data_IF_599692634980
#
_entry.id   IF_599692634980
#
_cell.length_a   1.000
_cell.length_b   1.000
_cell.length_c   1.000
_cell.angle_alpha   90.00
_cell.angle_beta   90.00
_cell.angle_gamma   90.00
#
_symmetry.space_group_name_H-M   'P 1'
#
loop_
_entity.id
_entity.type
_entity.pdbx_description
1 polymer ?
#
# COMPACT_ATOMS: atom_id res chain seq x y z
N UNK A 1 -3.70 18.40 -95.38
CA UNK A 1 -3.24 17.72 -94.44
C UNK A 1 -4.00 18.28 -93.11
N UNK A 2 -4.69 17.27 -92.69
CA UNK A 2 -6.22 17.88 -91.64
C UNK A 2 -5.24 17.70 -90.16
N UNK A 3 -4.21 17.55 -89.75
CA UNK A 3 -3.83 17.55 -88.57
C UNK A 3 -3.66 18.49 -87.67
N UNK A 4 -4.42 19.89 -87.61
CA UNK A 4 -4.58 20.69 -86.43
C UNK A 4 -5.69 21.16 -85.82
N UNK A 5 -6.87 20.03 -86.48
CA UNK A 5 -8.39 19.72 -85.88
C UNK A 5 -8.15 18.81 -84.54
N UNK A 6 -7.47 17.96 -84.31
CA UNK A 6 -7.61 16.79 -83.34
C UNK A 6 -6.57 16.97 -82.21
N UNK A 7 -5.93 17.98 -81.72
CA UNK A 7 -4.59 18.16 -81.15
C UNK A 7 -5.28 18.83 -79.40
N UNK A 8 -6.27 19.58 -79.73
CA UNK A 8 -6.94 20.35 -78.51
C UNK A 8 -7.62 19.76 -77.67
N UNK A 9 -8.81 18.66 -78.27
CA UNK A 9 -9.19 17.61 -77.11
C UNK A 9 -8.24 16.33 -76.60
N UNK A 10 -7.50 15.58 -76.85
CA UNK A 10 -6.04 14.89 -76.03
C UNK A 10 -5.23 15.66 -75.10
N UNK A 11 -4.95 17.13 -75.52
CA UNK A 11 -4.00 17.91 -74.68
C UNK A 11 -5.04 18.49 -72.76
N UNK A 12 -6.12 19.06 -73.62
CA UNK A 12 -7.28 19.29 -72.47
C UNK A 12 -7.61 18.35 -71.69
N UNK A 13 -7.94 16.99 -72.17
CA UNK A 13 -8.46 15.79 -71.81
C UNK A 13 -7.07 15.60 -71.05
N UNK A 14 -5.76 15.32 -71.51
CA UNK A 14 -4.47 15.24 -70.49
C UNK A 14 -3.91 16.33 -69.31
N UNK A 15 -4.65 17.71 -69.47
CA UNK A 15 -4.60 18.25 -68.48
C UNK A 15 -5.11 18.25 -67.37
N UNK A 16 -6.76 17.87 -67.85
CA UNK A 16 -7.98 17.43 -66.91
C UNK A 16 -7.90 16.28 -65.97
N UNK A 17 -7.04 15.37 -66.49
CA UNK A 17 -6.94 14.11 -65.94
C UNK A 17 -5.61 14.47 -65.01
N UNK A 18 -4.35 15.41 -65.17
CA UNK A 18 -3.52 15.59 -64.33
C UNK A 18 -3.56 15.93 -63.10
N UNK A 19 -4.79 17.42 -63.78
CA UNK A 19 -5.58 18.23 -62.43
C UNK A 19 -6.71 16.82 -61.31
N UNK A 20 -7.10 16.17 -61.71
CA UNK A 20 -8.09 14.85 -61.29
C UNK A 20 -7.13 14.44 -60.45
N UNK A 21 -5.96 13.92 -60.66
CA UNK A 21 -4.70 13.52 -60.07
C UNK A 21 -4.25 13.94 -58.60
N UNK A 22 -4.58 15.40 -58.96
CA UNK A 22 -3.64 16.09 -57.92
C UNK A 22 -4.47 16.69 -56.35
N UNK A 23 -5.78 16.13 -56.05
CA UNK A 23 -6.60 16.39 -54.99
C UNK A 23 -6.25 15.08 -53.55
N UNK A 24 -5.30 14.98 -53.26
CA UNK A 24 -5.11 14.16 -52.06
C UNK A 24 -3.84 15.71 -51.97
N UNK A 25 -4.30 16.49 -50.39
CA UNK A 25 -3.66 16.49 -49.41
C UNK A 25 -4.08 16.15 -48.28
N UNK A 26 -2.89 15.63 -48.08
CA UNK A 26 -3.44 14.68 -46.03
C UNK A 26 -3.44 15.59 -45.11
N UNK A 27 -4.70 16.10 -45.12
CA UNK A 27 -4.94 16.82 -43.77
C UNK A 27 -4.92 16.32 -42.84
N UNK A 28 -3.41 15.98 -41.82
CA UNK A 28 -3.14 15.20 -40.88
C UNK A 28 -3.39 16.56 -39.77
N UNK A 29 -4.62 15.65 -38.97
CA UNK A 29 -5.40 15.65 -37.73
C UNK A 29 -4.19 15.47 -36.69
N UNK A 30 -3.13 16.55 -35.97
CA UNK A 30 -2.35 16.07 -35.48
C UNK A 30 -3.20 16.72 -34.12
N UNK A 31 -3.32 15.28 -33.16
CA UNK A 31 -3.83 15.84 -31.80
C UNK A 31 -2.91 16.36 -31.06
N UNK A 32 -3.91 17.57 -31.13
CA UNK A 32 -3.41 18.89 -30.05
C UNK A 32 -3.74 19.65 -31.42
N UNK A 33 -3.97 20.16 -32.13
CA UNK A 33 -4.05 20.65 -33.40
C UNK A 33 -5.41 21.65 -32.71
N UNK A 34 -4.91 23.01 -32.82
CA UNK A 34 -6.09 24.33 -31.91
C UNK A 34 -6.55 24.28 -33.19
N UNK A 35 -8.20 24.38 -32.86
CA UNK A 35 -9.44 24.41 -32.99
C UNK A 35 -9.79 25.97 -33.90
N UNK A 36 -8.18 27.01 -33.58
CA UNK A 36 -8.43 28.10 -34.07
C UNK A 36 -7.12 28.38 -33.17
N UNK A 37 -5.98 28.66 -34.30
CA UNK A 37 -4.70 29.53 -32.88
C UNK A 37 -4.56 31.13 -33.33
N UNK A 38 -4.56 31.54 -31.91
CA UNK A 38 -4.59 33.16 -32.11
C UNK A 38 -4.80 33.29 -30.84
N UNK A 39 -5.90 33.18 -30.36
CA UNK A 39 -6.48 33.48 -28.42
C UNK A 39 -6.57 32.80 -28.01
N UNK A 40 -6.12 32.21 -26.64
CA UNK A 40 -6.37 31.79 -25.62
C UNK A 40 -7.81 31.17 -25.08
N UNK A 41 -8.70 30.27 -25.12
CA UNK A 41 -9.70 30.23 -24.91
C UNK A 41 -10.40 31.05 -23.85
N UNK A 42 -10.59 32.06 -23.70
CA UNK A 42 -10.89 32.74 -22.13
C UNK A 42 -12.35 32.16 -21.84
N UNK A 43 -12.04 31.19 -21.35
CA UNK A 43 -13.59 30.48 -21.12
C UNK A 43 -13.58 30.74 -19.58
N UNK A 44 -14.79 31.02 -19.15
CA UNK A 44 -14.74 31.29 -17.53
C UNK A 44 -14.64 29.75 -16.82
N UNK A 45 -13.82 30.13 -15.51
CA UNK A 45 -13.78 28.86 -14.71
C UNK A 45 -14.81 29.17 -13.57
N UNK A 46 -15.53 28.23 -13.34
CA UNK A 46 -16.27 27.98 -12.55
C UNK A 46 -15.73 27.20 -11.46
N UNK A 47 -14.75 27.73 -9.99
CA UNK A 47 -14.99 26.82 -8.98
C UNK A 47 -16.16 26.58 -8.33
N UNK A 48 -16.08 24.98 -7.93
CA UNK A 48 -16.65 24.53 -6.72
C UNK A 48 -16.32 24.17 -5.54
N UNK A 49 -16.57 24.62 -4.48
CA UNK A 49 -16.42 23.27 -3.26
C UNK A 49 -16.40 22.53 -3.07
N UNK A 50 -15.49 21.56 -2.94
CA UNK A 50 -15.74 20.06 -2.66
C UNK A 50 -15.86 20.00 -1.20
N UNK A 51 -16.77 19.82 -0.71
CA UNK A 51 -16.82 18.99 0.77
C UNK A 51 -16.53 17.46 0.96
N UNK A 52 -15.41 17.68 1.41
CA UNK A 52 -15.32 16.25 2.25
C UNK A 52 -16.03 16.27 3.48
N UNK A 53 -16.73 15.06 4.32
CA UNK A 53 -17.02 15.00 5.41
C UNK A 53 -16.61 13.41 5.89
N UNK A 54 -15.84 13.24 7.14
CA UNK A 54 -15.73 11.79 7.60
C UNK A 54 -17.24 11.46 8.25
N UNK A 55 -17.98 10.66 7.96
CA UNK A 55 -18.99 9.89 8.64
C UNK A 55 -18.32 8.77 9.96
N UNK A 56 -18.39 8.95 11.29
CA UNK A 56 -18.02 7.81 12.16
C UNK A 56 -19.44 6.91 12.14
N UNK A 57 -18.86 5.37 11.48
CA UNK A 57 -19.27 4.43 11.81
C UNK A 57 -19.91 3.77 13.09
N UNK A 58 -20.53 3.61 13.42
CA UNK A 58 -20.64 2.85 14.91
C UNK A 58 -19.73 2.02 15.22
N UNK A 59 -20.12 0.60 14.24
CA UNK A 59 -18.95 -0.75 14.10
C UNK A 59 -19.60 -1.38 12.45
N UNK A 60 -18.21 -1.56 12.37
CA UNK A 60 -18.11 -2.27 11.01
C UNK A 60 -17.61 -4.25 11.27
N UNK A 61 -18.33 -4.86 10.34
CA UNK A 61 -17.82 -6.41 10.97
C UNK A 61 -16.40 -6.81 10.90
N UNK A 62 -15.89 -7.12 11.68
CA UNK A 62 -14.24 -7.00 11.32
C UNK A 62 -13.74 -8.58 11.74
N UNK A 63 -14.74 -9.98 11.59
CA UNK A 63 -14.86 -10.90 11.51
C UNK A 63 -13.62 -11.38 10.29
N UNK A 64 -12.88 -12.53 10.03
CA UNK A 64 -11.81 -13.28 9.68
C UNK A 64 -10.71 -11.92 8.74
N UNK A 65 -10.44 -10.79 9.71
CA UNK A 65 -9.43 -9.99 8.72
C UNK A 65 -8.59 -11.00 8.94
N UNK A 66 -7.36 -11.32 7.77
CA UNK A 66 -5.96 -11.74 7.83
C UNK A 66 -5.35 -11.51 8.64
N UNK A 67 -5.64 -10.08 9.09
CA UNK A 67 -4.66 -9.25 10.14
C UNK A 67 -5.53 -8.25 11.38
N UNK A 68 -5.52 -8.87 12.35
CA UNK A 68 -6.10 -8.28 13.84
C UNK A 68 -5.00 -7.35 14.32
N UNK A 69 -5.43 -5.73 14.14
CA UNK A 69 -5.03 -4.68 14.59
C UNK A 69 -5.05 -4.98 16.35
N UNK A 70 -4.01 -4.22 17.08
CA UNK A 70 -4.32 -4.23 18.35
C UNK A 70 -3.73 -2.63 19.26
N UNK A 71 -4.42 -2.45 20.04
CA UNK A 71 -3.65 -1.03 20.29
C UNK A 71 -4.18 0.73 19.90
N UNK A 72 -3.69 1.17 20.13
CA UNK A 72 -4.15 2.79 19.76
C UNK A 72 -3.00 3.34 18.75
N UNK A 73 -3.62 3.55 17.32
CA UNK A 73 -3.09 4.75 16.62
C UNK A 73 -3.79 5.59 16.32
N UNK A 74 -2.54 6.95 16.31
CA UNK A 74 -3.10 8.07 16.49
C UNK A 74 -2.56 8.40 14.83
N UNK A 75 -3.84 8.37 14.05
CA UNK A 75 -3.32 8.92 12.42
C UNK A 75 -3.47 10.45 12.66
N UNK A 76 -2.27 11.34 11.87
CA UNK A 76 -1.88 12.74 11.61
C UNK A 76 -3.24 13.23 10.93
N UNK A 77 -4.18 12.58 9.90
CA UNK A 77 -5.46 13.25 9.27
C UNK A 77 -6.56 12.66 9.34
N UNK A 78 -6.80 10.90 9.46
CA UNK A 78 -8.27 10.46 10.20
C UNK A 78 -8.28 10.25 11.11
N UNK A 79 -7.21 10.48 12.54
CA UNK A 79 -7.68 10.87 13.86
C UNK A 79 -7.29 9.20 14.74
N UNK A 80 -7.57 8.92 16.05
CA UNK A 80 -7.60 8.35 16.65
C UNK A 80 -8.70 7.25 16.25
N UNK A 81 -7.40 5.67 16.41
CA UNK A 81 -8.30 4.48 16.15
C UNK A 81 -7.68 3.92 17.08
N UNK A 82 -8.70 2.94 17.79
CA UNK A 82 -8.76 1.92 18.79
C UNK A 82 -8.98 0.64 18.47
N UNK A 83 -8.30 -0.40 18.78
CA UNK A 83 -8.35 -1.68 18.43
C UNK A 83 -7.76 -2.37 19.71
N UNK A 84 -8.97 -3.28 20.00
CA UNK A 84 -8.90 -4.20 21.22
C UNK A 84 -9.61 -6.06 20.62
N UNK A 85 -8.99 -6.71 21.44
CA UNK A 85 -9.13 -8.33 21.20
C UNK A 85 -10.12 -8.31 23.13
N UNK A 86 -11.11 -9.37 22.44
CA UNK A 86 -12.08 -9.98 23.62
C UNK A 86 -11.26 -11.61 23.04
N UNK A 87 -11.03 -12.19 24.51
CA UNK A 87 -10.29 -13.58 24.20
C UNK A 87 -11.21 -13.99 25.77
N UNK A 88 -11.83 -15.38 25.78
CA UNK A 88 -12.19 -16.33 27.07
C UNK A 88 -11.22 -17.54 26.63
N UNK A 89 -10.54 -17.90 27.99
CA UNK A 89 -10.17 -19.21 28.66
C UNK A 89 -11.02 -20.22 29.16
N UNK A 90 -11.31 -21.30 28.99
CA UNK A 90 -11.97 -22.74 28.95
C UNK A 90 -10.88 -23.74 28.94
N UNK A 91 -10.97 -23.77 30.45
CA UNK A 91 -10.06 -25.08 31.22
C UNK A 91 -11.05 -26.50 30.37
N UNK A 92 -9.79 -27.17 30.51
CA UNK A 92 -10.35 -28.51 29.80
C UNK A 92 -11.21 -29.36 30.57
N UNK A 93 -11.04 -29.11 31.19
CA UNK A 93 -11.90 -30.30 32.60
C UNK A 93 -12.08 -29.47 33.78
N UNK A 94 -13.15 -29.82 34.27
CA UNK A 94 -13.55 -29.17 35.65
C UNK A 94 -12.85 -29.70 36.70
N UNK A 95 -11.81 -28.62 37.74
CA UNK A 95 -11.08 -28.72 38.57
C UNK A 95 -9.93 -29.81 37.99
N UNK A 96 -8.82 -29.17 36.64
CA UNK A 96 -7.83 -29.94 36.57
C UNK A 96 -6.70 -30.30 37.49
N UNK A 97 -6.40 -31.36 37.55
CA UNK A 97 -4.75 -31.01 38.43
C UNK A 97 -3.61 -30.17 37.86
N UNK A 98 -3.18 -29.07 38.45
CA UNK A 98 -1.83 -28.91 38.28
C UNK A 98 -0.68 -29.90 38.90
N UNK A 99 0.43 -29.51 38.04
CA UNK A 99 1.03 -30.89 38.99
C UNK A 99 0.85 -32.00 38.30
N UNK A 100 1.94 -33.09 38.96
CA UNK A 100 1.71 -34.53 38.66
C UNK A 100 0.38 -35.12 39.25
N UNK A 101 0.63 -34.86 41.00
CA UNK A 101 -0.91 -35.96 41.45
C UNK A 101 -1.38 -34.86 41.67
N UNK A 102 -2.96 -35.14 42.34
CA UNK A 102 -3.84 -34.26 42.67
C UNK A 102 -3.76 -33.82 44.29
N UNK A 103 -4.72 -32.74 44.30
CA UNK A 103 -4.26 -32.23 45.56
C UNK A 103 -4.79 -33.38 47.14
N UNK A 104 -5.77 -34.15 47.02
CA UNK A 104 -6.44 -35.24 47.23
C UNK A 104 -5.61 -36.50 47.43
N UNK A 105 -4.24 -36.91 46.91
CA UNK A 105 -3.46 -37.74 46.82
C UNK A 105 -2.47 -37.20 47.44
N UNK A 106 -1.88 -35.69 47.38
CA UNK A 106 -0.59 -35.07 48.53
C UNK A 106 -1.32 -35.22 49.64
N UNK A 107 -2.65 -34.91 50.29
CA UNK A 107 -2.82 -34.39 51.23
C UNK A 107 -3.37 -36.29 51.88
N UNK A 108 -2.77 -37.26 51.19
CA UNK A 108 -2.77 -38.34 51.53
C UNK A 108 -1.17 -39.26 52.14
N UNK A 109 0.02 -38.28 51.50
CA UNK A 109 0.95 -38.60 51.89
C UNK A 109 1.14 -39.58 52.72
N UNK A 110 1.22 -39.16 53.91
CA UNK A 110 1.29 -40.18 55.08
C UNK A 110 1.22 -41.28 55.20
N UNK A 111 0.16 -42.01 54.44
CA UNK A 111 -0.71 -43.20 54.52
C UNK A 111 -0.76 -43.76 53.12
N UNK A 112 -0.12 -43.43 51.93
CA UNK A 112 -0.09 -44.10 50.67
C UNK A 112 1.01 -44.68 50.08
N UNK A 113 2.38 -44.55 51.42
CA UNK A 113 3.81 -45.08 51.48
C UNK A 113 4.24 -44.50 50.17
N UNK A 114 3.94 -43.80 49.50
CA UNK A 114 4.32 -43.10 47.91
C UNK A 114 5.64 -41.85 48.24
N UNK A 115 6.62 -41.72 48.12
CA UNK A 115 7.36 -40.65 48.51
C UNK A 115 7.23 -39.57 47.19
N UNK A 116 6.75 -40.34 46.58
CA UNK A 116 6.35 -39.15 45.43
C UNK A 116 5.44 -37.63 45.61
N UNK A 117 4.36 -38.12 46.85
CA UNK A 117 3.26 -37.39 46.64
C UNK A 117 3.68 -36.54 47.71
N UNK A 118 4.66 -36.31 48.15
CA UNK A 118 5.14 -34.90 49.28
C UNK A 118 4.28 -33.43 48.73
N UNK A 119 3.51 -33.12 49.34
CA UNK A 119 2.56 -31.82 49.42
C UNK A 119 3.55 -30.42 48.84
N UNK A 120 2.94 -30.29 47.69
CA UNK A 120 3.83 -29.00 47.08
C UNK A 120 3.21 -27.63 47.29
N UNK A 121 2.05 -27.38 48.00
CA UNK A 121 1.39 -26.40 47.49
C UNK A 121 1.13 -25.64 45.98
N UNK A 122 0.88 -26.21 45.03
CA UNK A 122 1.03 -25.78 44.13
C UNK A 122 -0.21 -24.73 43.61
N UNK A 123 0.33 -23.53 43.28
CA UNK A 123 -0.61 -22.32 43.07
C UNK A 123 -0.12 -21.80 41.79
N UNK A 124 -1.25 -21.69 40.89
CA UNK A 124 -1.49 -21.15 39.81
C UNK A 124 -0.99 -19.43 39.80
N UNK A 125 0.53 -19.56 39.59
CA UNK A 125 1.08 -18.14 39.22
C UNK A 125 0.46 -17.01 37.92
N UNK A 126 0.89 -17.45 37.20
CA UNK A 126 0.48 -16.82 35.61
C UNK A 126 -0.11 -17.29 34.86
N UNK A 127 -0.54 -16.38 33.89
CA UNK A 127 -1.57 -17.35 32.38
C UNK A 127 -0.82 -16.49 31.21
N UNK A 128 -0.38 -17.11 30.24
CA UNK A 128 0.46 -15.84 29.39
C UNK A 128 -1.00 -16.72 28.15
N UNK A 129 -1.10 -15.26 27.21
CA UNK A 129 -2.04 -15.40 26.28
C UNK A 129 -0.97 -15.06 25.11
N UNK A 130 -0.17 -16.19 24.28
CA UNK A 130 0.68 -15.60 23.19
C UNK A 130 -0.63 -15.29 21.92
N UNK A 131 -0.35 -13.54 22.11
CA UNK A 131 -1.08 -13.10 20.61
C UNK A 131 0.46 -12.62 19.60
N UNK A 132 -0.15 -13.92 18.59
CA UNK A 132 1.04 -13.11 17.34
C UNK A 132 0.99 -12.00 17.16
N UNK A 133 1.65 -11.09 16.75
CA UNK A 133 1.86 -9.69 15.68
C UNK A 133 3.05 -9.57 14.93
N UNK A 134 2.27 -9.16 13.56
CA UNK A 134 3.16 -8.59 12.80
C UNK A 134 3.46 -7.10 13.36
N UNK A 135 4.77 -6.96 14.23
CA UNK A 135 5.57 -5.75 13.81
C UNK A 135 5.87 -5.18 12.43
N UNK A 136 5.15 -4.33 12.05
CA UNK A 136 5.66 -3.97 10.80
C UNK A 136 7.20 -3.96 10.84
N UNK A 137 8.23 -4.63 9.81
CA UNK A 137 9.74 -4.57 10.56
C UNK A 137 9.93 -3.29 9.93
N UNK A 138 9.62 -2.34 9.05
CA UNK A 138 9.77 -0.73 8.64
C UNK A 138 9.34 0.18 9.66
N UNK A 139 8.90 0.07 10.08
CA UNK A 139 7.92 1.63 10.92
C UNK A 139 8.22 2.33 9.69
N UNK A 140 6.94 2.71 9.33
CA UNK A 140 6.21 3.64 8.26
C UNK A 140 5.02 4.21 9.09
N UNK A 141 5.38 5.75 9.69
CA UNK A 141 4.48 6.22 10.74
C UNK A 141 3.55 7.04 9.63
N UNK A 142 4.00 7.93 8.92
CA UNK A 142 2.88 8.29 7.67
C UNK A 142 2.59 7.54 6.59
N UNK A 143 2.77 6.20 6.08
CA UNK A 143 2.18 5.95 5.84
C UNK A 143 2.84 5.69 4.24
N UNK A 144 4.01 7.09 3.86
CA UNK A 144 4.26 7.35 2.38
C UNK A 144 5.18 6.31 1.88
N UNK A 145 5.45 5.02 1.93
CA UNK A 145 5.98 4.38 1.68
C UNK A 145 7.66 4.02 1.58
N UNK A 146 8.17 5.19 2.22
CA UNK A 146 9.64 5.28 3.14
C UNK A 146 9.27 4.49 4.69
N UNK A 147 10.55 3.99 5.00
CA UNK A 147 10.86 3.72 6.50
C UNK A 147 11.20 5.01 7.40
N UNK A 148 10.93 4.88 8.34
CA UNK A 148 11.01 6.10 9.88
C UNK A 148 12.48 6.29 9.74
N UNK A 149 13.52 5.21 9.02
CA UNK A 149 14.85 5.19 9.53
C UNK A 149 15.76 6.10 8.27
N UNK A 150 14.68 5.98 7.13
CA UNK A 150 15.70 6.62 5.81
C UNK A 150 14.20 7.77 5.06
N UNK A 151 13.33 8.11 5.97
CA UNK A 151 12.52 9.11 5.86
C UNK A 151 13.03 10.25 6.24
N UNK A 152 13.41 11.48 5.29
CA UNK A 152 13.62 12.66 6.05
C UNK A 152 12.47 13.54 7.13
N UNK A 153 11.02 13.04 7.02
CA UNK A 153 10.25 13.53 7.95
C UNK A 153 9.36 12.69 8.40
N UNK A 154 9.10 11.72 9.31
CA UNK A 154 8.68 10.44 9.45
C UNK A 154 7.13 10.60 9.89
N UNK A 155 6.85 12.02 9.64
CA UNK A 155 5.49 12.44 10.11
C UNK A 155 4.78 13.19 9.26
N UNK A 156 5.44 13.19 8.11
CA UNK A 156 4.95 14.16 7.14
C UNK A 156 4.66 13.56 5.83
N UNK A 157 3.66 12.72 5.33
CA UNK A 157 3.35 12.21 4.34
C UNK A 157 4.03 12.82 2.70
N UNK A 158 4.22 13.95 3.20
CA UNK A 158 4.69 14.71 1.66
C UNK A 158 5.83 15.26 1.72
N UNK A 159 6.73 14.54 2.75
CA UNK A 159 8.09 14.48 2.94
C UNK A 159 8.42 14.08 1.42
N UNK A 160 9.91 14.47 0.85
CA UNK A 160 10.76 14.78 -0.49
C UNK A 160 11.83 14.30 0.16
N UNK A 161 12.26 12.88 0.60
CA UNK A 161 13.15 12.17 1.18
C UNK A 161 14.28 12.26 0.12
N UNK A 162 14.40 12.11 -1.15
CA UNK A 162 15.43 12.40 -1.48
C UNK A 162 15.63 13.74 -2.93
N UNK A 163 14.70 15.07 -2.82
CA UNK A 163 14.83 16.15 -2.86
C UNK A 163 14.40 16.19 -4.55
N UNK A 164 14.03 15.62 -5.25
CA UNK A 164 13.94 15.23 -6.80
C UNK A 164 12.87 16.47 -7.17
N UNK A 165 11.95 16.95 -5.95
CA UNK A 165 10.56 16.96 -6.32
C UNK A 165 9.49 16.72 -6.70
N UNK A 166 9.43 15.61 -6.28
CA UNK A 166 7.98 14.35 -6.02
C UNK A 166 8.29 14.44 -4.50
N UNK A 167 6.92 14.01 -3.78
CA UNK A 167 6.64 13.31 -2.59
C UNK A 167 6.95 12.17 -2.72
N UNK A 168 7.61 11.31 -0.99
CA UNK A 168 7.34 9.72 -1.00
C UNK A 168 6.16 8.86 -1.50
N UNK A 169 5.06 9.89 -0.92
CA UNK A 169 3.77 9.63 -1.45
C UNK A 169 3.27 9.46 -2.43
N UNK A 170 3.91 10.39 -3.44
CA UNK A 170 3.21 10.54 -4.97
C UNK A 170 4.31 9.28 -5.57
N UNK A 171 5.46 9.72 -4.85
CA UNK A 171 6.21 7.92 -6.17
C UNK A 171 6.13 7.02 -4.97
N UNK A 172 5.76 6.39 -4.47
CA UNK A 172 4.88 5.43 -3.87
C UNK A 172 3.62 4.82 -4.64
N UNK A 173 3.12 5.80 -5.36
CA UNK A 173 1.46 5.28 -5.95
C UNK A 173 1.90 5.40 -7.32
N UNK A 174 2.74 6.37 -7.98
CA UNK A 174 3.83 6.19 -9.25
C UNK A 174 4.93 4.86 -8.99
N UNK A 175 5.03 4.27 -8.12
CA UNK A 175 6.15 3.34 -8.65
C UNK A 175 7.25 3.20 -8.28
N UNK A 176 8.07 4.75 -8.25
CA UNK A 176 9.01 5.11 -8.48
C UNK A 176 9.75 4.77 -7.42
N UNK A 177 11.07 4.80 -6.45
CA UNK A 177 11.75 5.16 -5.30
C UNK A 177 12.06 6.25 -5.12
N UNK A 178 11.34 6.64 -3.57
CA UNK A 178 11.94 7.99 -2.95
C UNK A 178 12.99 8.17 -1.93
N UNK A 179 13.63 7.09 -2.14
CA UNK A 179 15.45 7.09 -1.86
C UNK A 179 16.48 7.39 -2.62
N UNK A 180 16.15 7.94 -4.40
CA UNK A 180 16.89 7.81 -5.57
C UNK A 180 16.54 8.76 -6.14
N UNK A 181 16.90 10.01 -6.37
CA UNK A 181 16.49 11.28 -7.31
C UNK A 181 16.81 11.04 -8.65
N UNK A 182 15.83 11.06 -9.40
CA UNK A 182 15.51 10.73 -10.82
C UNK A 182 15.55 9.01 -11.09
N UNK A 183 14.82 8.16 -10.45
CA UNK A 183 14.72 6.73 -10.51
C UNK A 183 13.94 6.40 -11.71
N UNK A 184 13.57 7.37 -12.75
CA UNK A 184 13.17 6.96 -14.06
C UNK A 184 14.56 7.18 -15.16
N UNK A 185 15.41 6.23 -14.82
CA UNK A 185 16.21 5.77 -16.08
C UNK A 185 16.20 4.90 -16.63
N UNK A 186 15.96 4.29 -18.04
CA UNK A 186 16.16 3.80 -18.89
C UNK A 186 14.52 2.98 -19.54
N UNK A 187 14.78 2.52 -20.86
CA UNK A 187 13.41 1.89 -21.29
C UNK A 187 12.94 0.37 -21.05
N UNK A 188 12.22 0.48 -19.68
CA UNK A 188 12.02 -0.77 -19.56
C UNK A 188 11.80 -1.03 -17.60
N UNK A 189 10.73 -0.04 -17.65
CA UNK A 189 10.31 0.72 -16.40
C UNK A 189 9.63 -0.93 -15.94
N UNK A 190 9.49 -1.68 -14.38
CA UNK A 190 8.35 -2.38 -13.78
C UNK A 190 8.53 -1.97 -13.04
N UNK A 191 7.39 -1.14 -12.92
CA UNK A 191 7.08 -0.57 -11.23
C UNK A 191 7.18 -2.15 -9.96
N UNK A 192 7.43 -1.23 -8.95
CA UNK A 192 8.00 -2.01 -7.89
C UNK A 192 9.14 -3.10 -8.30
N UNK A 193 10.34 -2.86 -8.96
CA UNK A 193 11.36 -3.71 -8.86
C UNK A 193 12.93 -3.33 -8.26
N UNK A 194 12.53 -3.09 -6.80
CA UNK A 194 13.54 -2.64 -6.14
C UNK A 194 13.97 -3.47 -5.49
N UNK A 195 15.19 -3.58 -5.00
CA UNK A 195 16.25 -4.28 -4.29
C UNK A 195 16.13 -4.10 -2.70
N UNK A 196 15.00 -4.72 -2.34
CA UNK A 196 14.39 -4.68 -0.98
C UNK A 196 15.60 -5.43 0.06
N UNK A 197 16.52 -4.61 1.19
CA UNK A 197 17.63 -5.37 1.67
C UNK A 197 16.35 -5.16 2.79
N UNK A 198 16.18 -7.02 3.36
CA UNK A 198 15.53 -7.32 4.39
C UNK A 198 16.24 -7.55 5.68
N UNK A 199 16.98 -7.14 6.63
CA UNK A 199 17.57 -8.01 7.61
C UNK A 199 16.68 -8.83 8.04
N UNK A 200 17.29 -10.44 8.33
CA UNK A 200 16.48 -11.46 8.44
C UNK A 200 17.09 -11.48 9.78
N UNK A 201 16.30 -10.82 10.70
CA UNK A 201 16.10 -10.79 12.24
C UNK A 201 16.17 -12.41 12.73
N UNK A 202 16.84 -13.37 13.31
CA UNK A 202 17.00 -14.19 14.15
C UNK A 202 15.97 -14.08 15.36
N UNK A 203 15.03 -14.92 15.75
CA UNK A 203 14.63 -15.28 16.71
C UNK A 203 15.29 -15.64 18.28
N UNK A 204 16.41 -15.57 17.83
CA UNK A 204 17.22 -15.96 18.77
C UNK A 204 18.52 -14.69 19.34
N UNK A 205 18.93 -14.05 18.83
CA UNK A 205 20.28 -13.04 19.19
C UNK A 205 19.80 -11.79 19.19
N UNK A 206 19.29 -11.24 20.43
CA UNK A 206 20.01 -10.42 21.07
C UNK A 206 19.95 -10.83 22.67
N UNK A 207 20.19 -11.37 23.53
CA UNK A 207 19.76 -11.63 25.20
C UNK A 207 20.98 -10.47 25.94
N UNK A 208 20.29 -9.29 25.85
CA UNK A 208 20.96 -8.60 27.51
C UNK A 208 20.02 -7.77 27.86
N UNK A 209 19.35 -8.43 29.08
CA UNK A 209 18.89 -7.91 30.45
C UNK A 209 18.33 -6.82 30.44
#
# INVERSE_FOLDING_TARGET
MSFFKRLHFPVIAGILTVVAFISCEEELTTIGAEVRGGEPFITDKAEFDVFAYNSNIEAVRTNQLPIYQLGVYNDPLYGKTEASITSQLLLTAVSPNFGVFSQEDEDNWDTDNNVSTIPEVEIVDSVYLYIPFLKNPKGDLDGDGVADEYDIDPRDANSDTDGDGFTDNEERVSGTNPLVVDSIDDEGFIANNFSKKVDIDSIYVNNQI
#
